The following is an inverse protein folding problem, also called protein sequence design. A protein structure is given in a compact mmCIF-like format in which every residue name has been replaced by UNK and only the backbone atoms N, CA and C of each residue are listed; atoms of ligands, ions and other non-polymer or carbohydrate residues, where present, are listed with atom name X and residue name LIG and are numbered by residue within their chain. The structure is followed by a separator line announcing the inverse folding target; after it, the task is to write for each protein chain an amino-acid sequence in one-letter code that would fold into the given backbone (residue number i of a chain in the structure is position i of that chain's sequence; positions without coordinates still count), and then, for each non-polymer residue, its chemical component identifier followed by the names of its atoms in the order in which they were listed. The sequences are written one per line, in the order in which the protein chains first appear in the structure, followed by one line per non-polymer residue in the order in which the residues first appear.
data_IF_952842469940
#
_entry.id   IF_952842469940
#
_cell.length_a   1.000
_cell.length_b   1.000
_cell.length_c   1.000
_cell.angle_alpha   90.00
_cell.angle_beta   90.00
_cell.angle_gamma   90.00
#
_symmetry.space_group_name_H-M   'P 1'
#
loop_
_entity.id
_entity.type
_entity.pdbx_description
1 polymer ?
#
# COMPACT_ATOMS: atom_id res chain seq x y z
N UNK A 1 7.22 -70.21 -34.56
CA UNK A 1 7.01 -71.22 -33.43
C UNK A 1 5.85 -70.75 -32.64
N UNK A 2 4.78 -71.19 -32.38
CA UNK A 2 4.01 -72.28 -31.33
C UNK A 2 4.14 -72.34 -30.03
N UNK A 3 3.32 -72.40 -29.28
CA UNK A 3 1.80 -72.51 -29.13
C UNK A 3 1.42 -72.77 -27.61
N UNK A 4 0.28 -71.95 -27.11
CA UNK A 4 -0.85 -72.28 -26.95
C UNK A 4 -0.86 -73.08 -25.46
N UNK A 5 -1.96 -72.54 -24.51
CA UNK A 5 -2.73 -73.72 -23.76
C UNK A 5 -2.37 -73.45 -22.23
N UNK A 6 -2.83 -73.17 -21.43
CA UNK A 6 -5.07 -73.46 -20.70
C UNK A 6 -4.41 -74.51 -19.92
N UNK A 7 -5.09 -74.44 -18.06
CA UNK A 7 -5.66 -75.23 -17.79
C UNK A 7 -6.09 -74.45 -16.24
N UNK A 8 -7.64 -75.19 -16.34
CA UNK A 8 -8.68 -75.14 -14.59
C UNK A 8 -7.63 -75.91 -13.88
N UNK A 9 -7.79 -75.33 -12.65
CA UNK A 9 -8.85 -76.45 -11.25
C UNK A 9 -9.50 -75.85 -10.18
N UNK A 10 -10.51 -76.34 -9.95
CA UNK A 10 -11.37 -75.82 -8.80
C UNK A 10 -10.67 -76.43 -7.30
N UNK A 11 -11.10 -76.11 -6.22
CA UNK A 11 -11.48 -76.48 -4.76
C UNK A 11 -12.12 -75.81 -3.90
N UNK A 12 -12.93 -76.86 -3.50
CA UNK A 12 -14.11 -76.55 -2.64
C UNK A 12 -13.95 -76.24 -1.31
N UNK A 13 -14.36 -75.23 -0.60
CA UNK A 13 -14.17 -75.57 0.80
C UNK A 13 -15.82 -75.50 1.45
N UNK A 14 -16.19 -76.61 2.22
CA UNK A 14 -17.25 -77.15 3.13
C UNK A 14 -17.40 -75.56 3.87
N UNK A 15 -19.06 -75.96 3.95
CA UNK A 15 -19.58 -75.16 5.16
C UNK A 15 -19.80 -75.14 6.74
N UNK A 16 -19.20 -74.14 7.25
CA UNK A 16 -19.89 -74.17 8.99
C UNK A 16 -20.66 -73.08 9.05
N UNK A 17 -21.35 -74.06 9.59
CA UNK A 17 -23.05 -73.37 10.18
C UNK A 17 -22.46 -72.58 11.84
N UNK A 18 -22.12 -71.47 11.61
CA UNK A 18 -22.27 -70.10 12.87
C UNK A 18 -23.20 -69.94 13.17
N UNK A 19 -23.51 -70.31 14.33
CA UNK A 19 -24.86 -69.97 15.46
C UNK A 19 -24.62 -68.32 15.12
N UNK A 20 -26.03 -68.08 14.69
CA UNK A 20 -25.82 -66.41 15.27
C UNK A 20 -26.31 -65.91 16.16
N UNK A 21 -25.56 -65.38 17.54
CA UNK A 21 -25.84 -64.62 18.45
C UNK A 21 -26.51 -63.35 18.02
N UNK A 22 -27.24 -63.17 18.55
CA UNK A 22 -28.13 -61.64 18.29
C UNK A 22 -27.00 -60.83 19.59
N UNK A 23 -26.73 -59.79 19.13
CA UNK A 23 -25.87 -59.11 19.93
C UNK A 23 -26.84 -58.02 20.63
N UNK A 24 -27.16 -58.15 21.89
CA UNK A 24 -28.08 -57.25 22.42
C UNK A 24 -27.53 -55.86 22.81
N UNK A 25 -28.39 -55.15 22.02
CA UNK A 25 -28.51 -53.61 21.76
C UNK A 25 -27.94 -53.07 22.66
N UNK A 26 -27.06 -52.18 22.55
CA UNK A 26 -26.22 -51.61 23.54
C UNK A 26 -27.74 -50.19 23.99
N UNK A 27 -28.18 -49.82 25.49
CA UNK A 27 -28.98 -49.06 25.58
C UNK A 27 -28.44 -47.72 25.19
N UNK A 28 -29.13 -47.01 24.09
CA UNK A 28 -28.40 -45.75 23.59
C UNK A 28 -28.06 -44.69 24.76
N UNK A 29 -26.29 -44.85 25.25
CA UNK A 29 -26.37 -43.64 26.48
C UNK A 29 -26.04 -42.56 25.89
N UNK A 30 -26.01 -41.42 26.62
CA UNK A 30 -26.74 -40.18 26.15
C UNK A 30 -25.53 -39.28 24.94
N UNK A 31 -26.10 -39.14 23.93
CA UNK A 31 -25.53 -38.77 22.66
C UNK A 31 -24.71 -37.60 22.98
N UNK A 32 -22.99 -37.85 23.45
CA UNK A 32 -22.15 -37.29 23.27
C UNK A 32 -21.64 -36.56 21.58
N UNK A 33 -21.78 -35.47 22.35
CA UNK A 33 -21.27 -34.30 21.10
C UNK A 33 -19.87 -34.56 20.73
N UNK A 34 -19.78 -35.06 19.34
CA UNK A 34 -18.30 -35.27 18.90
C UNK A 34 -17.70 -34.10 18.68
N UNK A 35 -16.10 -34.37 18.32
CA UNK A 35 -15.12 -33.11 18.02
C UNK A 35 -15.47 -32.17 16.69
N UNK A 36 -15.53 -30.69 16.54
CA UNK A 36 -16.55 -29.94 15.77
C UNK A 36 -17.61 -29.89 15.76
N UNK A 37 -18.29 -30.88 16.40
CA UNK A 37 -19.99 -30.48 16.45
C UNK A 37 -20.41 -29.64 17.44
N UNK A 38 -21.25 -28.75 17.07
CA UNK A 38 -21.73 -27.54 17.60
C UNK A 38 -21.91 -27.93 19.08
N UNK A 39 -21.97 -27.27 20.46
CA UNK A 39 -22.50 -26.98 21.87
C UNK A 39 -22.42 -25.64 22.59
N UNK A 40 -23.59 -26.01 23.10
CA UNK A 40 -24.02 -24.88 24.28
C UNK A 40 -23.14 -24.80 26.06
N UNK A 41 -23.95 -23.75 26.49
CA UNK A 41 -23.85 -24.10 28.19
C UNK A 41 -24.42 -25.11 28.53
N UNK A 42 -23.61 -26.13 29.14
CA UNK A 42 -24.07 -27.25 29.58
C UNK A 42 -24.61 -28.42 29.05
N UNK A 43 -24.00 -28.22 27.67
CA UNK A 43 -23.75 -29.62 27.19
C UNK A 43 -22.56 -30.49 27.42
N UNK A 44 -22.67 -31.86 27.22
CA UNK A 44 -21.57 -32.59 27.56
C UNK A 44 -20.94 -33.04 26.20
N UNK A 45 -19.85 -33.08 25.60
CA UNK A 45 -18.71 -33.23 24.45
C UNK A 45 -17.70 -34.62 24.81
N UNK A 46 -18.32 -35.00 24.27
CA UNK A 46 -17.14 -36.46 24.30
C UNK A 46 -16.37 -36.67 25.03
N UNK A 47 -15.14 -37.83 25.71
CA UNK A 47 -14.46 -37.83 26.67
C UNK A 47 -13.48 -37.07 26.29
N UNK A 48 -12.57 -35.80 26.99
CA UNK A 48 -11.71 -35.20 26.62
C UNK A 48 -11.85 -33.84 25.93
N UNK A 49 -13.02 -33.88 25.14
CA UNK A 49 -13.79 -32.47 24.62
C UNK A 49 -14.28 -31.64 25.83
N UNK A 50 -14.05 -30.74 25.63
CA UNK A 50 -14.63 -28.80 25.95
C UNK A 50 -15.49 -28.38 24.99
N UNK A 51 -16.58 -27.61 25.38
CA UNK A 51 -17.38 -26.57 24.65
C UNK A 51 -16.19 -25.21 24.48
N UNK A 52 -15.82 -25.29 23.25
CA UNK A 52 -15.20 -24.38 23.22
C UNK A 52 -15.57 -22.77 23.21
N UNK A 53 -15.17 -21.28 23.28
CA UNK A 53 -16.14 -19.87 22.83
C UNK A 53 -16.62 -20.04 21.57
N UNK A 54 -16.03 -20.70 20.50
CA UNK A 54 -16.93 -21.04 19.42
C UNK A 54 -18.10 -21.89 19.35
N UNK A 55 -18.77 -22.32 20.20
CA UNK A 55 -19.50 -23.21 20.63
C UNK A 55 -19.39 -24.39 19.59
N UNK A 56 -17.98 -24.70 19.63
CA UNK A 56 -17.91 -25.98 18.89
C UNK A 56 -17.06 -26.72 20.16
N UNK A 57 -17.07 -28.37 20.24
CA UNK A 57 -16.35 -29.00 21.05
C UNK A 57 -15.11 -29.37 20.44
N UNK A 58 -13.95 -29.20 21.46
CA UNK A 58 -12.79 -29.36 20.59
C UNK A 58 -11.89 -30.05 22.14
N UNK A 59 -10.42 -30.50 21.69
CA UNK A 59 -9.90 -30.91 22.94
C UNK A 59 -9.21 -29.89 23.93
N UNK A 60 -9.52 -30.22 24.90
CA UNK A 60 -8.61 -29.35 26.54
C UNK A 60 -7.88 -28.76 25.66
N UNK A 61 -7.34 -27.39 26.26
CA UNK A 61 -5.99 -26.88 25.84
C UNK A 61 -5.83 -26.13 24.29
N UNK A 62 -6.98 -26.48 23.47
CA UNK A 62 -7.22 -25.82 22.29
C UNK A 62 -7.55 -23.86 21.86
N UNK A 63 -7.36 -23.65 21.31
CA UNK A 63 -8.00 -22.08 21.78
C UNK A 63 -9.83 -22.47 22.06
N UNK A 64 -10.03 -21.27 23.31
CA UNK A 64 -11.05 -21.11 23.21
C UNK A 64 -11.93 -21.90 23.81
N UNK A 65 -11.11 -23.46 24.75
CA UNK A 65 -11.43 -24.19 25.61
C UNK A 65 -10.43 -24.05 26.91
N UNK A 66 -10.00 -22.72 27.31
CA UNK A 66 -9.20 -22.44 28.52
C UNK A 66 -9.85 -22.60 29.99
N UNK A 67 -9.94 -23.18 30.85
CA UNK A 67 -10.40 -22.76 31.94
C UNK A 67 -10.74 -21.72 32.44
N UNK A 68 -11.15 -21.60 33.88
CA UNK A 68 -11.37 -20.08 34.87
C UNK A 68 -10.12 -20.14 35.38
N UNK A 69 -9.45 -19.23 35.62
CA UNK A 69 -7.87 -19.07 36.21
C UNK A 69 -6.58 -19.40 35.26
N UNK A 70 -7.52 -19.97 34.28
CA UNK A 70 -6.00 -20.42 33.10
C UNK A 70 -5.52 -18.80 32.64
N UNK A 71 -4.04 -18.91 32.26
CA UNK A 71 -3.43 -17.85 31.91
C UNK A 71 -3.84 -17.72 30.55
N UNK A 72 -4.42 -16.14 29.60
CA UNK A 72 -4.63 -16.24 28.54
C UNK A 72 -4.28 -14.86 28.42
N UNK A 73 -4.24 -14.40 26.87
CA UNK A 73 -3.93 -13.23 25.84
C UNK A 73 -5.03 -12.88 25.65
N UNK A 74 -5.79 -13.20 25.03
CA UNK A 74 -7.21 -12.70 24.93
C UNK A 74 -8.29 -13.46 25.05
N UNK A 75 -9.63 -13.02 25.16
CA UNK A 75 -10.80 -13.65 25.76
C UNK A 75 -11.15 -14.44 24.13
N UNK A 76 -10.78 -15.24 23.26
CA UNK A 76 -10.45 -15.64 22.49
C UNK A 76 -10.17 -17.61 22.73
N UNK A 77 -9.05 -17.34 23.82
CA UNK A 77 -8.96 -18.15 24.47
C UNK A 77 -9.19 -19.01 25.48
N UNK A 78 -10.15 -18.32 25.95
CA UNK A 78 -10.52 -18.51 27.30
C UNK A 78 -12.26 -19.23 26.72
N UNK A 79 -13.03 -20.54 27.67
CA UNK A 79 -13.70 -21.44 27.80
C UNK A 79 -15.15 -20.41 27.58
N UNK A 80 -16.26 -21.13 27.19
CA UNK A 80 -17.59 -20.82 26.91
C UNK A 80 -17.86 -19.91 27.72
N UNK A 81 -18.05 -18.00 27.88
CA UNK A 81 -18.92 -17.58 29.24
C UNK A 81 -18.00 -17.08 30.04
N UNK A 82 -16.58 -16.95 29.64
CA UNK A 82 -15.18 -16.56 30.07
C UNK A 82 -14.71 -15.72 29.30
N UNK A 83 -13.91 -14.69 29.91
CA UNK A 83 -13.17 -13.64 29.27
C UNK A 83 -11.95 -13.33 29.91
N UNK A 84 -10.79 -12.85 28.92
CA UNK A 84 -9.27 -12.75 29.33
C UNK A 84 -9.84 -11.24 30.51
N UNK A 85 -9.39 -11.62 31.78
CA UNK A 85 -9.16 -10.13 32.60
C UNK A 85 -7.95 -9.32 32.14
N UNK A 86 -7.64 -8.12 32.65
CA UNK A 86 -6.85 -7.40 32.64
C UNK A 86 -5.36 -8.28 33.32
N UNK A 87 -5.39 -8.65 34.07
CA UNK A 87 -4.93 -9.97 35.18
C UNK A 87 -3.95 -11.05 34.07
N UNK A 88 -4.73 -11.52 32.93
CA UNK A 88 -4.12 -12.13 31.52
C UNK A 88 -4.62 -13.66 32.68
N UNK A 89 -5.88 -13.72 33.06
CA UNK A 89 -6.54 -14.89 33.48
C UNK A 89 -7.89 -15.31 33.33
N UNK A 90 -8.20 -16.00 33.09
CA UNK A 90 -10.10 -16.33 32.24
C UNK A 90 -10.45 -16.27 33.52
N UNK A 91 -11.49 -15.58 33.32
CA UNK A 91 -12.39 -15.58 34.65
C UNK A 91 -13.80 -14.76 33.83
N UNK A 92 -15.00 -15.03 34.53
CA UNK A 92 -16.30 -14.47 34.87
C UNK A 92 -16.32 -13.09 34.19
N UNK A 93 -17.08 -12.60 33.20
CA UNK A 93 -17.32 -11.22 33.00
C UNK A 93 -18.23 -10.33 34.04
N UNK A 94 -17.95 -8.88 34.31
CA UNK A 94 -18.61 -8.38 35.28
C UNK A 94 -17.71 -8.32 36.59
N UNK A 95 -16.63 -9.15 36.62
CA UNK A 95 -15.06 -8.48 37.45
C UNK A 95 -14.68 -7.79 37.24
N UNK A 96 -13.61 -7.30 38.44
CA UNK A 96 -12.66 -6.21 38.08
C UNK A 96 -11.82 -6.51 36.78
N UNK A 97 -11.22 -5.91 35.73
CA UNK A 97 -10.47 -5.76 35.08
C UNK A 97 -11.23 -6.96 33.88
N UNK A 98 -12.38 -6.93 33.96
CA UNK A 98 -13.26 -7.77 32.79
C UNK A 98 -14.41 -7.01 31.83
N UNK A 99 -14.13 -5.25 31.85
CA UNK A 99 -14.64 -4.29 31.20
C UNK A 99 -15.11 -4.39 29.60
N UNK A 100 -15.88 -4.81 29.09
CA UNK A 100 -16.10 -4.85 27.98
C UNK A 100 -15.64 -3.92 27.15
N UNK A 101 -15.30 -3.64 25.62
CA UNK A 101 -15.97 -2.76 24.83
C UNK A 101 -16.75 -1.75 25.07
N UNK A 102 -16.56 -0.34 25.68
CA UNK A 102 -17.44 0.64 25.50
C UNK A 102 -17.84 0.72 26.91
N UNK A 103 -17.62 -0.39 27.98
CA UNK A 103 -17.64 0.01 29.68
C UNK A 103 -17.41 0.76 30.32
N UNK A 104 -17.96 1.68 31.06
CA UNK A 104 -17.24 2.70 31.59
C UNK A 104 -15.72 2.23 32.84
N UNK A 105 -14.87 3.51 32.74
CA UNK A 105 -13.54 2.11 33.47
C UNK A 105 -13.23 4.27 33.75
N UNK A 106 -12.41 3.88 35.04
CA UNK A 106 -11.17 4.98 35.49
C UNK A 106 -10.22 4.48 34.84
N UNK A 107 -9.44 3.41 35.41
CA UNK A 107 -8.00 2.50 34.74
C UNK A 107 -7.80 1.96 34.13
N UNK A 108 -7.08 1.15 33.00
CA UNK A 108 -6.81 0.06 32.19
C UNK A 108 -6.98 -1.06 32.95
N UNK A 109 -6.55 -1.39 34.13
CA UNK A 109 -6.93 -2.44 34.95
C UNK A 109 -8.53 -2.79 35.15
N UNK A 110 -9.05 -2.06 34.83
CA UNK A 110 -10.79 -2.16 34.89
C UNK A 110 -11.12 -2.94 33.76
N UNK A 111 -10.44 -2.80 32.51
CA UNK A 111 -10.81 -3.63 31.19
C UNK A 111 -10.14 -4.58 30.93
N UNK A 112 -10.96 -5.67 30.20
CA UNK A 112 -10.68 -6.77 29.80
C UNK A 112 -9.08 -6.59 28.85
N UNK A 113 -8.43 -7.83 28.49
CA UNK A 113 -7.06 -8.04 28.53
C UNK A 113 -7.24 -8.05 27.26
N UNK A 114 -6.48 -6.80 26.41
CA UNK A 114 -6.44 -6.06 25.50
C UNK A 114 -7.32 -5.04 25.06
N UNK A 115 -7.63 -4.54 26.15
CA UNK A 115 -8.54 -3.11 25.88
C UNK A 115 -7.56 -2.29 27.14
N UNK A 116 -7.46 -0.86 26.59
CA UNK A 116 -7.32 0.29 27.19
C UNK A 116 -8.81 1.15 27.86
N UNK A 117 -8.63 2.11 29.02
CA UNK A 117 -9.14 3.17 29.34
C UNK A 117 -8.80 4.49 28.56
N UNK A 118 -9.92 4.67 28.18
CA UNK A 118 -9.53 6.18 27.25
C UNK A 118 -10.89 6.69 27.25
N UNK A 119 -10.94 7.87 27.21
CA UNK A 119 -12.50 8.49 27.20
C UNK A 119 -13.37 8.12 28.35
N UNK A 120 -12.78 7.39 29.47
CA UNK A 120 -13.54 6.68 30.78
C UNK A 120 -14.06 5.67 29.94
N UNK A 121 -13.90 5.05 28.98
CA UNK A 121 -14.45 4.15 28.19
C UNK A 121 -13.48 2.46 27.84
N UNK A 122 -13.43 1.31 28.28
CA UNK A 122 -12.85 0.51 27.84
C UNK A 122 -12.80 0.54 25.90
N UNK A 123 -11.73 0.61 26.07
CA UNK A 123 -11.65 0.54 23.96
C UNK A 123 -10.38 -0.13 23.56
N UNK A 124 -11.07 -0.85 22.48
CA UNK A 124 -9.76 -1.82 22.33
C UNK A 124 -8.41 -1.23 21.15
N UNK A 125 -7.60 -1.54 20.54
CA UNK A 125 -6.47 -0.93 20.08
C UNK A 125 -6.84 -1.48 18.19
N UNK A 126 -8.22 -0.91 18.20
CA UNK A 126 -8.87 -0.60 16.54
C UNK A 126 -7.50 -0.23 16.21
N UNK A 127 -6.62 -0.58 15.10
CA UNK A 127 -6.15 0.18 13.90
C UNK A 127 -7.16 0.28 12.96
N UNK A 128 -7.42 2.02 12.83
CA UNK A 128 -8.08 2.49 11.62
C UNK A 128 -7.48 1.44 10.54
N UNK A 129 -8.69 1.48 10.12
CA UNK A 129 -9.14 0.82 8.58
C UNK A 129 -8.01 2.07 7.99
N UNK A 130 -7.18 1.80 6.90
CA UNK A 130 -6.62 2.72 6.24
C UNK A 130 -7.84 3.63 5.34
N UNK A 131 -7.60 4.95 5.67
CA UNK A 131 -8.72 5.41 4.84
C UNK A 131 -7.98 5.87 3.41
N UNK A 132 -8.13 5.48 2.22
CA UNK A 132 -7.66 5.59 1.50
C UNK A 132 -8.10 7.36 0.98
N UNK A 133 -6.76 7.99 0.43
CA UNK A 133 -7.48 9.19 0.01
C UNK A 133 -8.67 9.50 -0.44
N UNK A 134 -9.53 10.68 -0.21
CA UNK A 134 -10.32 11.03 -1.16
C UNK A 134 -10.03 11.37 -2.49
N UNK A 135 -10.04 10.23 -3.50
CA UNK A 135 -9.90 10.61 -4.55
C UNK A 135 -10.91 11.63 -5.13
N UNK A 136 -10.48 12.69 -5.95
CA UNK A 136 -11.98 13.08 -6.16
C UNK A 136 -12.10 12.88 -7.50
N UNK A 137 -13.31 12.95 -8.24
CA UNK A 137 -13.59 12.82 -9.55
C UNK A 137 -12.90 12.78 -10.38
N UNK A 138 -11.34 13.26 -10.49
CA UNK A 138 -10.47 14.20 -11.54
C UNK A 138 -9.91 13.10 -12.28
N UNK A 139 -11.05 11.27 -12.44
CA UNK A 139 -10.84 10.66 -13.09
C UNK A 139 -11.86 9.79 -13.20
N UNK A 140 -11.82 9.04 -14.34
CA UNK A 140 -12.93 7.69 -14.58
C UNK A 140 -14.74 8.16 -14.84
N UNK A 141 -15.32 9.44 -14.57
CA UNK A 141 -16.76 9.30 -15.49
C UNK A 141 -16.72 9.97 -16.58
N UNK A 142 -17.02 9.37 -17.26
CA UNK A 142 -17.19 9.81 -18.93
C UNK A 142 -17.83 11.02 -18.97
N UNK A 143 -17.08 12.63 -18.52
CA UNK A 143 -17.13 13.54 -18.53
C UNK A 143 -16.58 14.02 -20.10
N UNK A 144 -17.33 14.04 -21.27
CA UNK A 144 -16.66 14.29 -22.08
C UNK A 144 -15.88 15.81 -22.38
N UNK A 145 -15.56 16.15 -21.71
CA UNK A 145 -14.56 17.30 -21.76
C UNK A 145 -13.52 17.32 -20.77
N UNK A 146 -13.13 16.56 -19.80
CA UNK A 146 -11.98 16.41 -19.28
C UNK A 146 -10.11 15.81 -19.85
N UNK A 147 -9.85 17.00 -20.14
CA UNK A 147 -8.44 16.83 -21.21
C UNK A 147 -7.45 15.65 -20.56
N UNK A 148 -6.84 14.88 -21.68
CA UNK A 148 -5.76 14.32 -21.10
C UNK A 148 -4.49 15.08 -20.12
N UNK A 149 -4.27 14.83 -18.88
CA UNK A 149 -2.96 15.82 -18.34
C UNK A 149 -2.25 14.92 -17.51
N UNK A 150 -0.99 15.21 -16.99
CA UNK A 150 -0.30 14.82 -16.11
C UNK A 150 -0.69 16.06 -15.32
N UNK A 151 -1.01 15.69 -14.04
CA UNK A 151 -1.08 16.87 -12.95
C UNK A 151 -0.16 17.01 -12.49
N UNK A 152 -0.05 18.60 -12.00
CA UNK A 152 0.42 19.40 -11.44
C UNK A 152 -0.11 20.03 -10.60
N UNK A 153 -0.58 19.83 -9.15
CA UNK A 153 -1.15 21.20 -7.95
C UNK A 153 -0.59 20.68 -6.68
N UNK A 154 0.22 21.66 -6.17
CA UNK A 154 1.20 21.66 -5.57
C UNK A 154 0.59 21.71 -3.91
N UNK A 155 -0.81 22.46 -3.89
CA UNK A 155 -1.38 22.18 -2.72
C UNK A 155 -2.15 21.22 -2.42
N UNK A 156 -2.02 20.19 -3.47
CA UNK A 156 -3.05 19.11 -3.38
C UNK A 156 -4.91 19.23 -3.46
N UNK A 157 -4.75 20.58 -4.12
CA UNK A 157 -6.37 21.17 -4.02
C UNK A 157 -7.24 20.48 -2.62
N UNK A 158 -8.43 21.25 -2.63
CA UNK A 158 -9.53 21.04 -1.49
C UNK A 158 -9.57 19.69 -0.87
N UNK A 159 -8.96 17.96 -2.00
CA UNK A 159 -8.86 17.14 -1.67
C UNK A 159 -7.74 16.18 -1.14
N UNK A 160 -6.44 17.16 -0.97
CA UNK A 160 -5.65 16.91 -0.07
C UNK A 160 -4.36 15.53 -0.81
N UNK A 161 -4.92 15.33 -1.99
CA UNK A 161 -4.02 14.39 -2.66
C UNK A 161 -3.00 15.06 -2.90
N UNK A 162 -1.75 14.47 -2.19
CA UNK A 162 -0.51 14.99 -2.38
C UNK A 162 -0.07 14.45 -3.38
N UNK A 163 0.09 13.18 -4.17
CA UNK A 163 0.51 12.98 -5.54
C UNK A 163 -0.14 13.67 -6.92
N UNK A 164 -1.24 14.73 -6.81
CA UNK A 164 -1.31 15.50 -7.49
C UNK A 164 -0.03 15.94 -8.29
N UNK A 165 0.78 16.55 -7.20
CA UNK A 165 2.23 16.95 -7.56
C UNK A 165 2.77 15.34 -7.87
N UNK A 166 4.01 15.61 -8.43
CA UNK A 166 4.84 14.48 -8.76
C UNK A 166 5.64 14.45 -7.57
N UNK A 167 5.94 13.08 -7.26
CA UNK A 167 7.18 13.05 -5.92
C UNK A 167 7.59 12.05 -5.98
N UNK A 168 9.32 11.61 -6.00
CA UNK A 168 10.05 12.92 -5.21
C UNK A 168 10.04 14.30 -5.65
N UNK A 169 10.15 15.48 -5.00
CA UNK A 169 10.19 16.92 -5.35
C UNK A 169 11.29 17.82 -5.05
N UNK A 170 12.27 18.13 -5.41
CA UNK A 170 12.83 19.45 -4.32
C UNK A 170 12.11 20.73 -3.77
N UNK A 171 10.98 20.74 -4.67
CA UNK A 171 10.01 22.09 -3.88
C UNK A 171 9.69 21.91 -2.53
N UNK A 172 9.55 19.79 -2.41
CA UNK A 172 9.17 19.84 -1.21
C UNK A 172 10.46 19.30 -0.02
N UNK A 173 11.44 19.59 -0.20
CA UNK A 173 12.61 19.29 0.44
C UNK A 173 13.31 20.43 0.55
N UNK A 174 12.84 21.28 0.78
CA UNK A 174 13.24 22.93 0.59
C UNK A 174 14.70 23.25 1.73
N UNK A 175 15.55 23.06 1.33
CA UNK A 175 17.13 22.34 2.06
C UNK A 175 16.76 22.02 3.41
N UNK A 176 16.30 20.35 2.87
CA UNK A 176 16.83 19.41 4.07
C UNK A 176 15.54 18.24 3.78
N UNK A 177 15.29 17.60 5.48
CA UNK A 177 14.67 16.14 4.86
C UNK A 177 13.46 16.96 3.65
N UNK A 178 12.91 15.68 2.85
CA UNK A 178 11.95 15.59 2.20
C UNK A 178 10.38 15.75 2.88
N UNK A 179 9.50 17.13 2.83
CA UNK A 179 8.36 17.02 3.26
C UNK A 179 7.45 16.32 3.03
N UNK A 180 6.79 15.34 3.76
CA UNK A 180 6.06 14.73 3.95
C UNK A 180 3.95 14.91 4.34
N UNK A 181 4.71 16.59 4.58
CA UNK A 181 2.76 17.10 4.77
C UNK A 181 2.00 17.24 3.64
N UNK A 182 0.96 16.54 4.06
CA UNK A 182 0.13 15.98 3.41
C UNK A 182 -0.35 14.47 2.64
N UNK A 183 1.10 14.16 2.54
CA UNK A 183 0.88 12.49 2.59
C UNK A 183 -0.07 11.77 3.37
N UNK A 184 -0.53 10.85 2.49
CA UNK A 184 -1.58 10.03 3.17
C UNK A 184 -1.17 9.35 4.40
N UNK A 185 -1.68 9.32 5.77
CA UNK A 185 -1.75 8.62 6.74
C UNK A 185 -2.76 7.61 7.20
N UNK A 186 -2.26 6.35 8.43
CA UNK A 186 -3.32 5.98 8.55
C UNK A 186 -4.22 6.22 9.49
N UNK A 187 -4.63 7.81 9.96
CA UNK A 187 -4.99 8.61 11.33
C UNK A 187 -4.81 8.30 12.23
N UNK A 188 -4.87 8.64 13.35
CA UNK A 188 -4.83 8.63 14.48
C UNK A 188 -5.70 7.80 15.33
N UNK A 189 -4.37 7.05 16.06
CA UNK A 189 -5.12 5.83 16.60
C UNK A 189 -5.63 6.95 17.99
N UNK A 190 -6.71 6.13 18.83
CA UNK A 190 -7.28 6.92 19.94
C UNK A 190 -6.36 7.20 20.92
N UNK A 191 -5.45 6.00 21.28
CA UNK A 191 -4.61 6.18 22.31
C UNK A 191 -2.82 6.78 22.08
N UNK A 192 -2.60 6.40 20.88
CA UNK A 192 -0.88 6.51 20.15
C UNK A 192 -1.20 7.87 19.56
N UNK A 193 -1.84 8.66 19.18
CA UNK A 193 -2.11 9.36 18.09
C UNK A 193 -1.71 8.69 16.49
N UNK A 194 -1.23 9.78 15.50
CA UNK A 194 -0.57 8.67 14.04
C UNK A 194 0.47 8.24 14.54
N UNK A 195 0.88 7.25 15.17
CA UNK A 195 2.09 6.26 15.40
C UNK A 195 2.77 6.18 14.03
N UNK A 196 2.20 5.65 12.90
CA UNK A 196 2.68 5.92 11.55
C UNK A 196 3.45 7.05 10.87
N UNK A 197 2.27 8.25 10.88
CA UNK A 197 3.02 9.42 10.69
C UNK A 197 4.11 10.02 11.40
N UNK A 198 4.38 9.64 12.32
CA UNK A 198 5.34 10.20 13.37
C UNK A 198 6.74 9.48 13.23
N UNK A 199 6.10 7.99 13.19
CA UNK A 199 8.05 7.09 12.72
C UNK A 199 8.18 7.63 11.35
N UNK A 200 6.99 7.62 10.52
CA UNK A 200 7.64 8.21 9.24
C UNK A 200 8.23 10.01 8.86
N UNK A 201 7.70 10.43 10.05
CA UNK A 201 8.39 11.56 10.06
C UNK A 201 9.62 11.91 10.88
N UNK A 202 10.33 11.46 11.51
CA UNK A 202 11.35 10.98 12.71
C UNK A 202 12.07 10.37 11.41
N UNK A 203 11.99 9.38 10.42
CA UNK A 203 12.37 8.24 10.36
C UNK A 203 13.42 9.36 8.66
N UNK A 204 12.32 10.34 8.02
CA UNK A 204 12.35 11.03 7.08
C UNK A 204 13.31 12.54 7.41
N UNK A 205 13.53 12.71 9.07
CA UNK A 205 14.36 13.83 9.47
C UNK A 205 15.33 13.41 9.46
N UNK A 206 16.05 12.10 8.82
CA UNK A 206 17.24 11.50 9.19
C UNK A 206 17.93 11.84 7.97
N UNK A 207 16.95 11.94 6.77
CA UNK A 207 17.29 12.17 5.36
C UNK A 207 17.86 13.65 5.05
N UNK A 208 19.31 13.95 4.35
CA UNK A 208 19.32 15.22 3.58
C UNK A 208 18.85 15.75 2.41
N UNK A 209 18.31 14.05 1.95
CA UNK A 209 18.02 14.15 0.66
C UNK A 209 17.04 12.98 0.40
N UNK A 210 16.43 12.72 -1.11
CA UNK A 210 15.94 11.34 -1.68
C UNK A 210 16.92 10.85 -1.97
N UNK A 211 16.38 9.26 -1.72
CA UNK A 211 17.38 7.74 -1.88
C UNK A 211 17.86 7.67 -3.50
N UNK A 212 18.77 7.08 -3.57
CA UNK A 212 19.37 6.70 -5.02
C UNK A 212 18.45 5.88 -5.27
N UNK A 213 17.26 5.19 -4.88
CA UNK A 213 16.54 3.93 -5.77
C UNK A 213 15.13 4.76 -5.85
N UNK A 214 15.01 5.72 -6.13
CA UNK A 214 13.82 6.87 -5.58
C UNK A 214 13.26 6.47 -6.47
N UNK A 215 11.54 6.32 -6.34
CA UNK A 215 10.57 6.24 -7.39
C UNK A 215 9.86 7.38 -7.43
N UNK A 216 9.55 7.81 -8.72
CA UNK A 216 8.60 9.32 -9.07
C UNK A 216 7.28 8.47 -9.64
N UNK A 217 6.30 9.03 -8.77
CA UNK A 217 5.23 8.88 -8.99
C UNK A 217 4.63 9.89 -9.85
N UNK A 218 3.50 9.94 -10.16
CA UNK A 218 2.47 10.94 -10.95
C UNK A 218 1.46 10.92 -10.75
N UNK A 219 0.50 11.68 -10.48
CA UNK A 219 -0.86 11.42 -11.13
C UNK A 219 -1.04 11.85 -12.68
N UNK A 220 -2.27 11.12 -13.39
CA UNK A 220 -2.69 11.55 -14.61
C UNK A 220 -4.04 11.49 -14.47
N UNK A 221 -4.44 12.22 -15.21
CA UNK A 221 -6.11 12.28 -15.44
C UNK A 221 -6.75 11.21 -16.16
N UNK A 222 -5.92 10.20 -17.02
CA UNK A 222 -6.86 9.25 -17.65
C UNK A 222 -5.33 7.83 -17.78
N UNK A 223 -5.44 7.23 -18.06
CA UNK A 223 -4.50 5.66 -18.66
C UNK A 223 -3.92 5.82 -20.46
N UNK A 224 -2.73 6.61 -20.18
CA UNK A 224 -1.98 6.52 -21.48
C UNK A 224 -2.09 5.81 -22.33
N UNK A 225 -2.53 5.69 -24.07
CA UNK A 225 -2.31 4.93 -25.03
C UNK A 225 -0.58 3.89 -25.36
N UNK A 226 -0.52 3.22 -24.37
CA UNK A 226 1.24 2.05 -24.72
C UNK A 226 1.48 2.85 -26.00
N UNK A 227 0.87 2.94 -27.34
CA UNK A 227 1.49 2.68 -28.79
C UNK A 227 2.60 3.84 -28.77
N UNK A 228 2.12 4.78 -27.92
CA UNK A 228 2.89 6.18 -28.01
C UNK A 228 4.12 6.39 -26.96
N UNK A 229 3.71 5.16 -26.16
CA UNK A 229 4.57 5.37 -25.04
C UNK A 229 6.30 5.01 -25.43
N UNK A 230 7.13 6.04 -25.62
CA UNK A 230 8.65 5.74 -25.80
C UNK A 230 9.49 5.98 -24.58
N UNK A 231 10.59 5.59 -24.18
CA UNK A 231 11.22 5.60 -23.23
C UNK A 231 12.85 6.28 -23.92
N UNK A 232 13.20 7.71 -23.73
CA UNK A 232 13.40 8.52 -23.92
C UNK A 232 13.54 9.33 -23.25
N UNK A 233 14.22 10.87 -23.85
CA UNK A 233 14.32 12.30 -23.18
C UNK A 233 13.70 13.34 -24.76
N UNK A 234 13.19 14.34 -24.15
CA UNK A 234 12.81 15.32 -24.89
C UNK A 234 13.97 15.56 -25.83
N UNK A 235 13.95 15.84 -27.22
CA UNK A 235 14.60 16.25 -28.26
C UNK A 235 14.21 17.76 -29.21
N UNK A 236 15.41 18.34 -29.47
CA UNK A 236 14.73 19.59 -29.86
C UNK A 236 14.10 19.18 -31.65
N UNK A 237 12.79 19.17 -31.38
CA UNK A 237 12.42 19.26 -33.39
C UNK A 237 12.20 20.02 -34.31
N UNK A 238 12.09 19.95 -35.43
CA UNK A 238 11.35 21.23 -36.01
C UNK A 238 9.97 20.51 -37.08
N UNK A 239 9.33 19.69 -36.91
CA UNK A 239 8.04 19.47 -37.22
C UNK A 239 6.90 19.50 -36.12
N UNK A 240 6.28 18.68 -37.00
CA UNK A 240 4.46 19.00 -36.37
C UNK A 240 4.53 17.80 -35.32
N UNK A 241 3.35 17.80 -34.32
CA UNK A 241 3.21 17.11 -32.87
C UNK A 241 2.29 15.58 -33.71
N UNK A 242 3.19 14.61 -32.71
CA UNK A 242 2.33 12.78 -33.88
C UNK A 242 3.26 12.91 -34.86
N UNK A 243 4.47 12.91 -34.88
CA UNK A 243 5.63 12.38 -36.30
C UNK A 243 6.88 11.65 -35.54
N UNK A 244 6.41 11.36 -33.93
CA UNK A 244 7.15 10.64 -32.89
C UNK A 244 7.92 9.71 -33.27
N UNK A 245 6.86 8.68 -33.71
CA UNK A 245 6.09 7.33 -33.82
C UNK A 245 7.95 6.31 -34.52
N UNK A 246 7.94 7.41 -35.26
CA UNK A 246 8.91 6.80 -36.49
C UNK A 246 10.38 7.44 -36.17
N UNK A 247 10.40 8.37 -35.50
CA UNK A 247 11.93 9.05 -35.59
C UNK A 247 12.34 9.27 -33.86
N UNK A 248 11.79 8.01 -33.29
CA UNK A 248 13.21 7.57 -31.60
C UNK A 248 12.88 8.74 -30.61
N UNK A 249 11.71 9.63 -30.90
CA UNK A 249 11.26 10.49 -29.63
C UNK A 249 10.75 9.72 -28.06
N UNK A 250 11.47 10.26 -27.42
CA UNK A 250 11.24 10.03 -25.80
C UNK A 250 9.77 10.60 -25.37
N UNK A 251 8.58 9.89 -25.10
CA UNK A 251 7.35 10.72 -24.60
C UNK A 251 7.55 10.80 -23.27
N UNK A 252 8.33 9.95 -22.41
CA UNK A 252 9.11 9.84 -20.87
C UNK A 252 10.28 9.86 -20.56
N UNK A 253 11.08 10.17 -20.08
CA UNK A 253 12.14 9.82 -19.38
C UNK A 253 13.38 10.73 -17.87
N UNK A 254 13.67 9.95 -17.70
CA UNK A 254 14.71 10.59 -16.68
C UNK A 254 16.11 11.15 -17.32
N UNK A 255 16.46 11.95 -16.67
CA UNK A 255 17.73 12.86 -16.92
C UNK A 255 18.90 12.98 -15.39
N UNK A 256 19.92 12.93 -15.41
CA UNK A 256 21.30 14.00 -14.80
C UNK A 256 20.89 14.76 -15.45
N UNK A 257 20.67 16.46 -14.31
CA UNK A 257 20.39 17.98 -14.07
C UNK A 257 21.69 18.71 -13.36
N UNK A 258 22.75 17.62 -12.87
CA UNK A 258 23.76 17.82 -11.90
C UNK A 258 24.51 18.12 -13.17
N UNK A 259 24.77 19.84 -12.73
CA UNK A 259 25.90 20.29 -13.35
C UNK A 259 27.45 19.96 -13.37
N UNK A 260 27.76 19.65 -14.96
CA UNK A 260 29.29 19.21 -15.22
C UNK A 260 28.94 18.06 -16.28
N UNK A 261 30.18 17.31 -16.52
CA UNK A 261 30.00 15.98 -17.13
C UNK A 261 28.95 15.32 -17.86
N UNK A 262 28.15 15.09 -16.90
CA UNK A 262 26.49 14.00 -16.65
C UNK A 262 25.66 14.98 -17.14
N UNK A 263 25.43 16.49 -17.10
CA UNK A 263 24.29 17.34 -17.36
C UNK A 263 23.82 16.78 -19.02
N UNK A 264 22.43 16.52 -19.05
CA UNK A 264 21.61 16.35 -20.00
C UNK A 264 21.88 14.91 -20.26
N UNK A 265 22.52 13.80 -19.46
CA UNK A 265 22.50 12.22 -19.57
C UNK A 265 21.44 11.61 -19.32
N UNK A 266 20.94 10.86 -20.58
CA UNK A 266 19.90 9.67 -19.99
C UNK A 266 20.47 8.77 -18.60
N UNK A 267 19.71 9.01 -18.02
CA UNK A 267 19.40 7.57 -16.81
C UNK A 267 18.52 6.77 -17.54
N UNK A 268 18.69 5.24 -17.58
CA UNK A 268 18.27 4.10 -18.19
C UNK A 268 17.02 3.87 -17.03
N UNK A 269 15.68 4.52 -16.98
CA UNK A 269 14.67 4.40 -16.04
C UNK A 269 13.37 2.98 -16.42
N UNK A 270 13.14 2.19 -15.85
CA UNK A 270 11.66 1.47 -15.65
C UNK A 270 10.38 2.33 -15.36
N UNK A 271 9.25 2.05 -16.14
CA UNK A 271 8.19 3.15 -15.72
C UNK A 271 7.32 1.93 -15.12
N UNK A 272 6.00 2.23 -14.73
CA UNK A 272 4.68 1.25 -14.61
C UNK A 272 3.30 2.29 -14.51
N UNK A 273 2.08 2.14 -15.08
CA UNK A 273 1.15 2.33 -14.96
C UNK A 273 0.04 1.67 -14.18
N UNK A 274 -0.50 1.77 -13.13
CA UNK A 274 -1.18 1.31 -12.58
C UNK A 274 -2.77 2.07 -12.29
N UNK A 275 -3.75 1.51 -11.74
CA UNK A 275 -5.02 2.12 -11.67
C UNK A 275 -5.60 1.66 -10.08
N UNK A 276 -4.49 0.89 -9.22
CA UNK A 276 -5.11 0.80 -7.97
C UNK A 276 -3.86 0.49 -6.84
N UNK A 277 -3.87 1.45 -6.10
CA UNK A 277 -2.93 1.64 -4.24
C UNK A 277 -3.61 2.12 -3.90
N UNK A 278 -3.73 1.84 -2.37
CA UNK A 278 -4.37 2.48 -0.57
C UNK A 278 -3.54 3.60 -0.76
N UNK A 279 -2.21 4.39 -1.07
CA UNK A 279 -2.01 5.47 -1.27
C UNK A 279 -2.30 6.77 -2.04
N UNK A 280 -2.15 5.72 -3.26
CA UNK A 280 -2.14 6.79 -4.29
C UNK A 280 -3.54 6.80 -4.96
N UNK A 281 -4.04 7.59 -5.38
CA UNK A 281 -5.68 8.04 -6.23
C UNK A 281 -4.97 7.66 -7.47
N UNK A 282 -6.03 7.25 -8.20
CA UNK A 282 -5.82 6.40 -9.47
C UNK A 282 -6.42 7.18 -11.19
N UNK A 283 -5.90 7.45 -12.25
CA UNK A 283 -4.43 6.43 -12.62
C UNK A 283 -3.40 7.03 -12.49
N UNK A 284 -2.53 6.63 -12.12
CA UNK A 284 -0.72 6.99 -11.47
C UNK A 284 0.17 6.44 -12.50
N UNK A 285 1.24 7.37 -12.58
CA UNK A 285 2.85 6.58 -13.23
C UNK A 285 3.76 6.29 -12.24
N UNK A 286 4.78 5.50 -12.47
CA UNK A 286 5.41 5.32 -11.80
C UNK A 286 6.88 5.79 -12.32
N UNK A 287 7.88 6.26 -12.08
CA UNK A 287 9.25 6.05 -13.00
C UNK A 287 10.07 5.87 -11.87
N UNK A 288 10.84 4.97 -12.54
CA UNK A 288 12.47 4.28 -11.39
C UNK A 288 13.84 4.28 -11.87
N UNK A 289 14.81 4.38 -11.70
CA UNK A 289 16.10 3.58 -12.04
C UNK A 289 15.60 2.57 -12.39
N UNK A 290 16.88 1.84 -13.11
CA UNK A 290 16.21 0.60 -13.72
C UNK A 290 17.21 -0.10 -12.43
N UNK A 291 16.79 -1.12 -12.31
CA UNK A 291 17.25 -2.16 -11.36
C UNK A 291 18.50 -2.49 -11.35
N UNK A 292 19.35 -2.67 -10.54
CA UNK A 292 21.11 -2.58 -9.92
C UNK A 292 21.66 -1.19 -10.87
N UNK A 293 21.06 -0.16 -10.98
CA UNK A 293 22.03 0.87 -11.26
C UNK A 293 20.97 1.97 -10.39
N UNK A 294 21.92 2.40 -9.12
CA UNK A 294 21.50 3.11 -8.28
C UNK A 294 21.96 4.59 -8.91
N UNK A 295 21.10 5.72 -8.54
CA UNK A 295 21.80 7.52 -8.95
C UNK A 295 22.82 7.53 -7.84
N UNK A 296 23.36 8.30 -8.64
CA UNK A 296 24.73 9.24 -8.03
C UNK A 296 24.27 9.38 -7.08
N UNK A 297 24.75 9.87 -5.84
CA UNK A 297 24.56 10.95 -4.44
C UNK A 297 24.98 12.20 -5.15
N UNK A 298 23.95 12.70 -4.36
CA UNK A 298 23.99 14.55 -4.55
C UNK A 298 24.42 15.05 -5.76
N UNK A 299 23.41 14.42 -6.71
CA UNK A 299 23.36 14.64 -7.81
C UNK A 299 21.77 14.88 -8.37
N UNK A 300 21.49 15.80 -9.07
CA UNK A 300 19.86 15.99 -9.02
C UNK A 300 19.50 15.25 -10.52
N UNK A 301 18.35 14.72 -10.26
CA UNK A 301 17.75 13.81 -11.52
C UNK A 301 16.40 15.05 -11.88
N UNK A 302 16.09 14.67 -12.93
CA UNK A 302 14.91 15.30 -13.92
C UNK A 302 14.31 13.94 -14.30
N UNK A 303 12.95 13.22 -14.21
CA UNK A 303 11.55 13.05 -14.84
C UNK A 303 11.41 13.97 -15.80
N UNK A 304 10.88 13.84 -17.48
CA UNK A 304 10.33 14.37 -18.17
C UNK A 304 9.45 13.82 -18.78
N UNK A 305 8.01 14.32 -19.28
CA UNK A 305 6.71 14.02 -20.13
C UNK A 305 6.52 14.72 -20.70
N UNK A 306 6.73 14.26 -22.30
CA UNK A 306 6.34 15.31 -23.82
C UNK A 306 5.01 15.06 -24.08
N UNK A 307 4.50 15.98 -24.99
CA UNK A 307 3.43 15.69 -25.59
C UNK A 307 3.27 14.50 -26.65
N UNK A 308 3.95 13.98 -26.63
CA UNK A 308 4.56 12.37 -27.31
C UNK A 308 3.43 11.19 -26.31
N UNK A 309 3.53 11.95 -25.23
CA UNK A 309 3.02 10.92 -23.72
C UNK A 309 1.29 11.22 -24.70
N UNK A 310 0.57 9.83 -25.31
CA UNK A 310 -0.66 10.76 -25.54
C UNK A 310 -1.92 10.05 -24.79
N UNK A 311 -2.73 10.67 -24.93
CA UNK A 311 -3.93 10.00 -24.19
C UNK A 311 -4.65 8.66 -24.52
N UNK A 312 -5.98 8.04 -24.28
CA UNK A 312 -6.48 7.03 -25.27
C UNK A 312 -7.20 8.01 -26.70
N UNK A 313 -7.15 7.08 -27.60
CA UNK A 313 -7.52 7.48 -28.83
C UNK A 313 -6.56 8.62 -29.56
N UNK A 314 -5.27 8.83 -29.09
CA UNK A 314 -4.37 9.57 -29.54
C UNK A 314 -4.38 11.08 -29.13
N UNK A 315 -5.22 11.37 -27.74
CA UNK A 315 -5.75 12.55 -27.61
C UNK A 315 -4.44 13.36 -26.78
N UNK A 316 -4.17 14.88 -27.50
CA UNK A 316 -2.87 15.37 -27.02
C UNK A 316 -2.69 15.83 -25.56
N UNK A 317 -1.93 15.59 -24.70
CA UNK A 317 -1.70 16.23 -23.34
C UNK A 317 -1.87 17.62 -23.42
N UNK A 318 -3.13 17.48 -22.26
CA UNK A 318 -2.83 19.50 -22.09
C UNK A 318 -2.21 19.94 -21.19
N UNK A 319 -1.24 20.84 -21.25
CA UNK A 319 -0.28 21.27 -20.18
C UNK A 319 -1.10 22.18 -19.34
N UNK A 320 -0.90 21.50 -17.22
CA UNK A 320 -1.64 22.12 -16.45
C UNK A 320 -0.74 23.87 -16.13
N UNK A 321 -1.86 24.33 -15.90
CA UNK A 321 -1.34 26.60 -15.76
C UNK A 321 -0.41 26.56 -15.19
N UNK A 322 -0.50 25.41 -13.85
CA UNK A 322 0.89 26.09 -12.72
C UNK A 322 2.12 25.27 -12.84
N UNK A 323 1.94 24.26 -14.24
CA UNK A 323 3.02 23.57 -14.82
C UNK A 323 3.66 24.83 -15.02
N UNK A 324 2.73 25.29 -16.08
CA UNK A 324 3.25 26.02 -17.47
C UNK A 324 3.82 27.19 -16.44
N UNK A 325 3.58 27.91 -15.30
CA UNK A 325 3.76 28.80 -14.74
C UNK A 325 4.93 28.52 -14.14
N UNK A 326 5.16 27.61 -13.37
CA UNK A 326 6.89 27.19 -13.04
C UNK A 326 7.98 26.92 -13.86
N UNK A 327 7.25 27.00 -15.14
CA UNK A 327 8.17 26.81 -16.47
C UNK A 327 8.73 27.83 -16.87
N UNK A 328 7.87 28.84 -16.61
CA UNK A 328 8.31 30.54 -17.07
C UNK A 328 9.43 31.24 -16.88
N UNK A 329 9.51 31.71 -17.73
CA UNK A 329 11.92 32.47 -17.44
C UNK A 329 11.47 33.21 -16.55
N UNK A 330 10.33 34.00 -15.82
CA UNK A 330 10.31 34.75 -14.65
C UNK A 330 9.53 34.36 -13.66
N UNK A 331 9.83 34.24 -12.36
CA UNK A 331 9.12 33.83 -11.18
C UNK A 331 7.57 34.09 -11.49
N UNK A 332 6.83 33.28 -10.90
CA UNK A 332 5.26 33.42 -10.88
C UNK A 332 4.88 34.29 -9.91
N UNK A 333 3.31 34.80 -10.23
CA UNK A 333 3.22 35.97 -9.29
C UNK A 333 2.72 35.40 -7.94
N UNK A 334 2.05 34.22 -8.04
CA UNK A 334 1.87 33.43 -6.68
C UNK A 334 2.37 32.95 -6.29
N UNK A 335 2.48 32.83 -4.57
CA UNK A 335 3.32 32.70 -4.27
C UNK A 335 3.80 31.11 -3.63
N UNK A 336 2.78 30.33 -3.77
CA UNK A 336 2.71 28.69 -3.87
C UNK A 336 3.48 28.46 -4.52
N UNK A 337 3.90 28.67 -5.85
CA UNK A 337 4.49 27.86 -6.98
C UNK A 337 5.94 29.05 -6.86
N UNK A 338 6.22 29.19 -6.46
CA UNK A 338 7.44 30.78 -6.51
C UNK A 338 8.65 29.17 -5.73
N UNK A 339 8.51 28.33 -4.71
CA UNK A 339 9.10 27.01 -4.30
C UNK A 339 9.40 26.16 -5.59
N UNK A 340 8.19 26.02 -6.12
CA UNK A 340 8.82 25.10 -7.15
C UNK A 340 8.94 25.68 -8.29
N UNK A 341 9.22 27.19 -8.82
CA UNK A 341 9.82 27.51 -10.17
C UNK A 341 11.32 27.60 -9.38
N UNK A 342 11.57 27.73 -7.98
CA UNK A 342 13.27 27.98 -7.85
C UNK A 342 13.71 26.58 -7.58
N UNK A 343 12.78 25.37 -7.52
CA UNK A 343 13.64 24.05 -8.02
C UNK A 343 13.42 23.86 -9.03
N UNK A 344 13.00 23.75 -10.31
CA UNK A 344 12.64 23.79 -10.98
C UNK A 344 13.59 24.44 -11.88
N UNK A 345 14.58 25.42 -11.89
CA UNK A 345 15.43 26.00 -12.17
C UNK A 345 16.41 24.90 -13.06
N UNK A 346 16.76 23.78 -13.09
CA UNK A 346 17.95 22.53 -13.71
C UNK A 346 17.03 22.25 -14.71
N UNK A 347 15.66 22.38 -14.99
CA UNK A 347 14.58 22.00 -16.00
C UNK A 347 14.84 22.70 -17.09
N UNK A 348 14.57 24.46 -16.54
CA UNK A 348 14.51 25.34 -17.36
C UNK A 348 15.82 25.34 -18.01
N UNK A 349 16.78 25.02 -17.28
CA UNK A 349 18.33 25.44 -17.67
C UNK A 349 18.65 24.72 -18.68
N UNK A 350 18.18 23.28 -18.77
CA UNK A 350 18.24 21.97 -19.32
C UNK A 350 17.71 22.16 -20.70
N UNK A 351 16.16 22.52 -21.00
CA UNK A 351 15.14 23.34 -21.84
C UNK A 351 15.94 24.29 -22.67
N UNK A 352 16.54 25.44 -22.21
CA UNK A 352 17.15 26.58 -22.86
C UNK A 352 18.28 25.98 -23.78
N UNK A 353 19.22 25.01 -23.00
CA UNK A 353 20.51 24.51 -23.56
C UNK A 353 20.19 23.74 -24.91
N UNK A 354 18.99 22.82 -24.92
CA UNK A 354 18.74 22.33 -25.93
C UNK A 354 17.98 22.43 -26.95
N UNK A 355 17.91 24.06 -26.45
CA UNK A 355 16.78 24.78 -27.50
C UNK A 355 15.72 23.68 -27.87
N UNK A 356 15.13 23.21 -26.24
CA UNK A 356 13.56 22.49 -26.17
C UNK A 356 12.56 23.80 -25.91
N UNK A 357 11.46 23.80 -26.84
CA UNK A 357 10.53 24.44 -26.27
C UNK A 357 9.36 23.52 -25.01
N UNK A 358 9.22 24.74 -24.29
CA UNK A 358 8.62 24.63 -23.12
C UNK A 358 7.38 23.87 -23.76
N UNK A 359 6.52 24.19 -24.16
CA UNK A 359 5.62 23.96 -24.82
C UNK A 359 5.52 22.33 -25.56
N UNK A 360 6.31 21.91 -25.40
CA UNK A 360 6.87 20.63 -25.89
C UNK A 360 6.61 19.33 -24.46
N UNK A 361 7.16 20.00 -23.25
CA UNK A 361 6.84 19.65 -22.19
C UNK A 361 5.42 19.49 -21.46
N UNK A 362 5.04 18.13 -21.24
CA UNK A 362 3.62 18.67 -20.23
C UNK A 362 3.54 18.10 -18.88
N UNK A 363 4.79 17.47 -18.56
CA UNK A 363 4.82 17.61 -17.43
C UNK A 363 6.37 17.09 -16.68
N UNK A 364 7.20 17.20 -15.01
CA UNK A 364 8.11 17.24 -15.08
C UNK A 364 8.19 17.73 -13.79
N UNK A 365 9.48 16.51 -13.30
CA UNK A 365 9.89 17.04 -11.55
C UNK A 365 11.37 17.14 -11.52
N UNK A 366 11.94 17.36 -10.31
CA UNK A 366 13.24 17.43 -10.15
C UNK A 366 13.10 16.92 -8.98
N UNK A 367 14.74 16.25 -8.45
CA UNK A 367 14.92 15.61 -7.10
C UNK A 367 16.17 15.62 -7.06
N UNK A 368 16.76 15.78 -6.16
CA UNK A 368 18.04 15.56 -5.48
C UNK A 368 18.05 14.49 -4.57
N UNK A 369 19.48 13.78 -4.40
CA UNK A 369 19.62 12.56 -4.13
C UNK A 369 20.82 12.96 -3.24
N UNK A 370 20.46 12.18 -1.81
CA UNK A 370 21.21 12.63 -0.98
C UNK A 370 23.23 12.58 -1.24
N UNK A 371 23.44 13.31 -0.54
CA UNK A 371 25.03 13.14 -0.75
C UNK A 371 25.71 11.99 0.51
N UNK A 372 25.08 11.13 0.62
CA UNK A 372 25.85 9.97 1.78
C UNK A 372 27.17 10.01 1.98
N UNK A 373 27.69 10.26 0.92
CA UNK A 373 29.64 10.30 1.18
C UNK A 373 29.76 11.51 1.97
N UNK A 374 28.86 12.66 1.93
CA UNK A 374 29.18 13.54 3.14
C UNK A 374 29.33 13.18 4.86
N UNK A 375 28.23 12.37 4.89
CA UNK A 375 27.83 11.76 6.10
C UNK A 375 28.84 10.79 6.80
N UNK A 376 29.99 10.63 6.32
CA UNK A 376 31.16 10.15 7.02
C UNK A 376 32.76 10.15 6.95
N UNK A 377 32.41 11.68 7.09
CA UNK A 377 33.52 12.22 7.20
C UNK A 377 33.19 13.64 8.63
N UNK A 378 32.32 13.39 9.61
CA UNK A 378 32.31 14.10 11.12
C UNK A 378 32.22 13.09 11.93
#
# INVERSE_FOLDING_TARGET
MRTLSLALALVALHGCKRVRVEPTEPTPGPNLIQEGDPCGLGDTCDEGLTCSSFSLCKAEGSYGTAEAGAVCAGSVECGLGLVCGASGACTTPGGPGTGAIGDACGATDECQAGLSCYANACLGYEMPVFQRPTCPADTLEDDEGNPFRMLFDLDGGADNDFYKAPFPADWRSAIGPPSLAGHPSFGELPIFGDVAGDIMADYVAEFDGYGANSTIYARISDIPSVDWLRIGVPEPFEGAPGDAVNNGRGSVGMLDLTEGPSFGQVVGAGWKLRTHQPYLCDPWMAMHPSNGRPLEPGHTYGMFVTRDFRGPEDVVPVVEPSFTAVLAPSPPGEASLQGAWTAMAPVRDYLTQEGISTDHIVGATVFTVEDYRQAGLS
#
